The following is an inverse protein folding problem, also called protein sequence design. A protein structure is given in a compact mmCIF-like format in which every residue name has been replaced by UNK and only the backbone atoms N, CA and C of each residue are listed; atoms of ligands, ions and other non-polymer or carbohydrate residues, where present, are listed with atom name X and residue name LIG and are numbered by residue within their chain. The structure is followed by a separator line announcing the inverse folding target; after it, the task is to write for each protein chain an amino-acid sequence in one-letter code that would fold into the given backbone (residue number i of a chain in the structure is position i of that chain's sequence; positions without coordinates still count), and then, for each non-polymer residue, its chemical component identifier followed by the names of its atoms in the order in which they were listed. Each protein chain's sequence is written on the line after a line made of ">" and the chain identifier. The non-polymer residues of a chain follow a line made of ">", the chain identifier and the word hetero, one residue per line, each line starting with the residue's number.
data_IF_962733161490
#
_entry.id   IF_962733161490
#
_cell.length_a   1.000
_cell.length_b   1.000
_cell.length_c   1.000
_cell.angle_alpha   90.00
_cell.angle_beta   90.00
_cell.angle_gamma   90.00
#
_symmetry.space_group_name_H-M   'P 1'
#
loop_
_entity.id
_entity.type
_entity.pdbx_description
1 polymer ?
#
# COMPACT_ATOMS: atom_id res chain seq x y z
N UNK A 1 13.36 8.16 6.07
CA UNK A 1 12.25 7.98 5.74
C UNK A 1 11.70 7.54 4.50
N UNK A 2 11.28 6.42 3.97
CA UNK A 2 10.92 6.38 2.75
C UNK A 2 9.63 7.44 1.88
N UNK A 3 9.64 8.14 1.11
CA UNK A 3 8.82 8.93 0.85
C UNK A 3 7.51 7.98 -0.21
N UNK A 4 6.39 8.76 0.02
CA UNK A 4 4.88 7.99 -1.21
C UNK A 4 5.54 7.27 -2.36
N UNK A 5 6.13 8.17 -3.27
CA UNK A 5 6.63 7.58 -4.18
C UNK A 5 7.83 6.67 -4.54
N UNK A 6 8.60 6.59 -3.33
CA UNK A 6 9.50 5.30 -3.40
C UNK A 6 8.62 4.44 -2.64
N UNK A 7 7.78 3.78 -1.88
CA UNK A 7 6.88 3.09 -1.61
C UNK A 7 6.09 2.57 -2.73
N UNK A 8 5.44 3.91 -3.51
CA UNK A 8 4.51 3.58 -5.19
C UNK A 8 4.96 2.34 -5.93
N UNK A 9 6.43 3.34 -5.91
CA UNK A 9 7.31 2.50 -6.69
C UNK A 9 7.73 1.00 -6.28
N UNK A 10 8.00 0.82 -5.51
CA UNK A 10 8.10 -0.83 -4.56
C UNK A 10 7.12 -1.74 -5.38
N UNK A 11 5.95 -1.32 -4.51
CA UNK A 11 4.59 -1.79 -4.74
C UNK A 11 4.21 -1.86 -5.94
N UNK A 12 4.31 -1.42 -7.01
CA UNK A 12 4.37 -1.60 -8.40
C UNK A 12 5.59 -2.33 -9.45
N UNK A 13 6.69 -2.13 -8.61
CA UNK A 13 7.18 -3.60 -8.84
C UNK A 13 7.28 -5.02 -8.53
N UNK A 14 6.74 -4.73 -6.89
CA UNK A 14 5.88 -5.80 -6.68
C UNK A 14 4.92 -6.98 -7.07
N UNK A 15 3.89 -6.06 -7.46
CA UNK A 15 2.61 -6.47 -7.90
C UNK A 15 2.34 -5.99 -9.35
N UNK A 16 2.67 -5.46 -10.10
CA UNK A 16 2.74 -5.12 -11.10
C UNK A 16 0.70 -4.71 -11.54
N UNK A 17 1.05 -3.91 -10.72
CA UNK A 17 -0.59 -3.31 -10.49
C UNK A 17 -0.36 -1.63 -11.52
N UNK A 18 -1.41 -1.50 -12.19
CA UNK A 18 -1.96 -0.73 -13.03
C UNK A 18 -2.48 0.50 -11.91
N UNK A 19 -1.94 1.84 -12.31
CA UNK A 19 -2.31 3.19 -11.48
C UNK A 19 -3.41 2.82 -11.07
N UNK A 20 -4.78 2.80 -12.19
CA UNK A 20 -6.00 2.62 -12.00
C UNK A 20 -6.30 1.39 -10.79
N UNK A 21 -5.79 0.49 -10.69
CA UNK A 21 -5.80 -0.27 -9.82
C UNK A 21 -5.18 0.19 -8.46
N UNK A 22 -4.22 0.30 -8.31
CA UNK A 22 -3.28 1.16 -6.73
C UNK A 22 -4.60 2.01 -6.44
N UNK A 23 -4.79 3.02 -7.35
CA UNK A 23 -5.71 4.27 -6.90
C UNK A 23 -7.16 3.71 -6.35
N UNK A 24 -7.78 2.49 -6.41
CA UNK A 24 -8.48 2.03 -5.73
C UNK A 24 -8.54 1.44 -4.97
N UNK A 25 -7.34 0.73 -4.87
CA UNK A 25 -6.74 -0.18 -3.42
C UNK A 25 -6.30 1.02 -2.34
N UNK A 26 -6.18 2.39 -2.81
CA UNK A 26 -5.87 3.22 -1.72
C UNK A 26 -6.88 4.06 -1.76
N UNK A 27 -8.04 3.94 -2.30
CA UNK A 27 -9.01 5.04 -2.25
C UNK A 27 -9.10 6.67 -2.43
N UNK A 28 -7.99 6.66 -3.74
CA UNK A 28 -8.18 7.82 -4.34
C UNK A 28 -7.84 7.87 -5.73
N UNK A 29 -7.68 9.29 -6.44
CA UNK A 29 -7.94 9.40 -7.89
C UNK A 29 -6.46 8.59 -8.38
N UNK A 30 -6.90 8.21 -9.76
CA UNK A 30 -5.80 7.60 -10.37
C UNK A 30 -4.61 9.40 -10.98
N UNK A 31 -5.00 10.59 -11.00
CA UNK A 31 -4.28 11.46 -11.41
C UNK A 31 -3.70 11.73 -9.91
N UNK A 32 -3.93 11.27 -8.97
CA UNK A 32 -3.07 11.39 -7.64
C UNK A 32 -2.01 10.47 -7.63
N UNK A 33 -2.60 8.82 -8.14
CA UNK A 33 -1.21 8.16 -7.93
C UNK A 33 -0.43 8.74 -9.08
N UNK A 34 -0.50 9.51 -10.43
CA UNK A 34 0.15 9.83 -11.18
C UNK A 34 1.00 10.97 -11.05
N UNK A 35 0.25 11.85 -9.96
CA UNK A 35 1.28 12.84 -9.46
C UNK A 35 2.25 12.51 -8.44
N UNK A 36 1.96 11.42 -7.43
CA UNK A 36 2.75 10.88 -6.47
C UNK A 36 3.92 10.33 -7.28
N UNK A 37 3.70 9.58 -8.18
CA UNK A 37 4.96 8.84 -9.15
C UNK A 37 5.64 9.83 -10.04
N UNK A 38 5.43 11.10 -9.75
CA UNK A 38 5.69 12.21 -10.66
C UNK A 38 7.12 13.12 -9.55
N UNK A 39 7.05 12.31 -7.88
CA UNK A 39 7.63 12.80 -6.58
C UNK A 39 7.04 13.93 -6.30
N UNK A 40 5.61 14.64 -6.85
CA UNK A 40 4.39 15.82 -6.26
C UNK A 40 4.06 15.13 -4.85
N UNK A 41 5.00 15.48 -4.06
CA UNK A 41 4.59 15.42 -2.80
C UNK A 41 3.30 15.80 -2.12
N UNK A 42 1.87 16.14 -2.86
CA UNK A 42 1.25 16.93 -2.34
C UNK A 42 0.12 15.63 -1.89
N UNK A 43 0.41 14.52 -1.27
CA UNK A 43 -0.39 13.56 -1.01
C UNK A 43 -1.42 14.05 0.74
N UNK A 44 -2.14 13.78 0.91
CA UNK A 44 -2.88 14.12 2.18
C UNK A 44 -2.23 13.33 3.08
N UNK A 45 -1.56 13.32 4.53
CA UNK A 45 -1.19 12.04 5.65
C UNK A 45 -2.17 11.06 5.59
N UNK A 46 -3.52 11.10 5.21
CA UNK A 46 -4.55 9.73 5.21
C UNK A 46 -3.57 8.86 4.87
N UNK A 47 -3.05 9.33 2.83
CA UNK A 47 -3.04 9.14 1.50
C UNK A 47 -1.44 8.39 1.81
N UNK A 48 -0.54 8.72 2.59
CA UNK A 48 1.00 8.76 2.88
C UNK A 48 0.41 6.93 3.62
N UNK A 49 -0.34 6.95 4.68
CA UNK A 49 -0.61 6.08 5.41
C UNK A 49 -1.12 5.22 4.76
N UNK A 50 -2.03 5.15 3.83
CA UNK A 50 -2.54 4.18 3.39
C UNK A 50 -1.94 3.19 2.69
N UNK A 51 -0.83 3.97 1.79
CA UNK A 51 0.91 3.75 0.59
C UNK A 51 1.47 2.82 1.97
N UNK A 52 1.97 3.12 2.76
CA UNK A 52 2.59 2.18 3.98
C UNK A 52 1.97 1.23 4.21
N UNK A 53 0.78 1.13 4.40
CA UNK A 53 -0.42 0.20 4.75
C UNK A 53 -0.29 -1.02 3.92
N UNK A 54 -0.26 -0.71 2.62
CA UNK A 54 -0.42 -1.45 1.39
C UNK A 54 0.69 -2.18 1.19
N UNK A 55 1.65 -1.36 1.24
CA UNK A 55 3.54 -2.00 0.73
C UNK A 55 3.98 -2.78 2.01
N UNK A 56 3.51 -2.87 3.70
CA UNK A 56 3.30 -4.06 4.27
C UNK A 56 2.73 -4.98 4.04
N UNK A 57 1.66 -4.73 3.70
CA UNK A 57 0.36 -5.77 3.44
C UNK A 57 1.61 -6.68 2.05
N UNK A 58 1.81 -5.62 0.98
CA UNK A 58 2.63 -6.82 0.21
C UNK A 58 3.66 -7.55 0.09
N UNK A 59 4.69 -6.35 1.38
CA UNK A 59 5.81 -7.49 2.16
C UNK A 59 5.25 -8.50 2.17
N UNK A 60 4.41 -8.76 3.08
CA UNK A 60 4.19 -9.89 4.00
C UNK A 60 3.44 -11.13 3.24
N UNK A 61 2.45 -10.72 2.06
CA UNK A 61 2.21 -11.89 1.30
C UNK A 61 2.68 -12.16 0.21
N UNK A 62 4.36 -11.26 0.00
CA UNK A 62 5.36 -12.21 -0.77
C UNK A 62 6.64 -13.38 -0.15
N UNK A 63 6.10 -13.81 0.98
CA UNK A 63 6.17 -15.29 1.63
C UNK A 63 5.38 -16.11 1.77
N UNK A 64 5.90 -17.42 0.23
CA UNK A 64 5.14 -18.42 0.86
C UNK A 64 5.06 -19.27 2.01
N UNK A 65 4.52 -19.06 2.79
CA UNK A 65 4.23 -19.34 3.79
C UNK A 65 4.27 -18.98 5.19
N UNK A 66 3.47 -17.69 5.28
CA UNK A 66 3.22 -17.09 6.48
C UNK A 66 1.15 -17.30 6.22
N UNK A 67 0.97 -17.92 7.55
CA UNK A 67 -0.79 -18.21 7.52
C UNK A 67 -1.21 -16.38 8.36
N UNK A 68 -2.63 -16.52 7.24
CA UNK A 68 -3.12 -15.43 7.98
C UNK A 68 -3.26 -15.50 9.52
N UNK A 69 -2.87 -13.43 10.19
CA UNK A 69 -3.35 -13.58 11.42
C UNK A 69 -4.62 -14.04 11.60
N UNK A 70 -4.62 -14.90 11.90
CA UNK A 70 -5.65 -15.32 12.92
C UNK A 70 -6.38 -14.55 14.17
N UNK A 71 -6.87 -13.40 14.15
CA UNK A 71 -6.94 -12.63 15.76
C UNK A 71 -8.12 -13.53 15.70
N UNK A 72 -7.84 -14.80 16.61
CA UNK A 72 -8.85 -15.53 17.44
C UNK A 72 -8.38 -14.97 18.87
N UNK A 73 -9.63 -14.28 18.50
CA UNK A 73 -10.36 -13.49 20.26
C UNK A 73 -11.25 -14.19 20.56
N UNK A 74 -11.14 -15.41 21.13
CA UNK A 74 -11.15 -16.32 22.20
C UNK A 74 -10.54 -15.64 23.13
N UNK A 75 -11.20 -15.34 24.16
CA UNK A 75 -11.30 -14.98 25.67
C UNK A 75 -12.92 -15.74 26.00
N UNK A 76 -12.53 -17.17 27.16
CA UNK A 76 -13.75 -17.35 27.86
C UNK A 76 -13.22 -16.90 29.58
N UNK A 77 -14.82 -16.33 30.10
CA UNK A 77 -14.47 -16.32 31.35
C UNK A 77 -16.14 -15.91 31.41
#
# INVERSE_FOLDING_TARGET
>A
MNTATELLTQIRAATKMSQKALATRLRVSQPTVNRILKGQPDCKGATLTAIVALHAEIATQGRPGSPPVSTAASEVG
#
